data_IF_827584537012
#
_entry.id   IF_827584537012
#
_cell.length_a   1.000
_cell.length_b   1.000
_cell.length_c   1.000
_cell.angle_alpha   90.00
_cell.angle_beta   90.00
_cell.angle_gamma   90.00
#
_symmetry.space_group_name_H-M   'P 1'
#
loop_
_entity.id
_entity.type
_entity.pdbx_description
1 polymer ?
#
# COMPACT_ATOMS: atom_id res chain seq x y z
N UNK A 1 -37.71 -36.31 -5.31
CA UNK A 1 -35.70 -36.40 -5.23
C UNK A 1 -35.30 -35.59 -5.82
N UNK A 2 -35.75 -35.01 -6.90
CA UNK A 2 -34.59 -33.91 -7.94
C UNK A 2 -34.65 -32.67 -6.89
N UNK A 3 -35.57 -31.99 -6.19
CA UNK A 3 -35.63 -30.90 -5.36
C UNK A 3 -34.88 -31.03 -4.29
N UNK A 4 -34.87 -32.08 -3.62
CA UNK A 4 -33.43 -32.35 -2.40
C UNK A 4 -31.84 -32.30 -3.20
N UNK A 5 -31.78 -32.42 -3.95
CA UNK A 5 -30.13 -33.00 -5.08
C UNK A 5 -30.11 -31.05 -5.39
N UNK A 6 -31.09 -30.28 -5.92
CA UNK A 6 -30.90 -29.21 -6.16
C UNK A 6 -30.50 -28.47 -5.05
N UNK A 7 -31.47 -28.21 -3.78
CA UNK A 7 -31.06 -27.52 -2.51
C UNK A 7 -29.68 -27.58 -2.17
N UNK A 8 -29.10 -28.86 -2.30
CA UNK A 8 -27.59 -29.00 -1.43
C UNK A 8 -26.78 -28.76 -2.70
N UNK A 9 -27.10 -28.86 -3.92
CA UNK A 9 -26.16 -28.17 -4.94
C UNK A 9 -26.12 -26.45 -5.00
N UNK A 10 -27.10 -26.00 -4.23
CA UNK A 10 -27.17 -24.38 -4.48
C UNK A 10 -26.60 -24.18 -3.06
N UNK A 11 -26.76 -25.14 -1.82
CA UNK A 11 -26.01 -24.65 -0.45
C UNK A 11 -24.40 -24.79 -0.93
N UNK A 12 -23.86 -25.61 -1.61
CA UNK A 12 -22.42 -25.57 -1.94
C UNK A 12 -21.80 -24.43 -2.38
N UNK A 13 -22.50 -23.89 -3.59
CA UNK A 13 -22.78 -22.75 -4.21
C UNK A 13 -22.34 -21.51 -3.35
N UNK A 14 -23.28 -21.18 -2.72
CA UNK A 14 -23.27 -20.22 -1.60
C UNK A 14 -22.23 -20.50 -0.45
N UNK A 15 -22.19 -21.25 -0.09
CA UNK A 15 -20.86 -21.44 0.68
C UNK A 15 -19.48 -21.30 0.03
N UNK A 16 -19.32 -22.03 -0.84
CA UNK A 16 -18.09 -21.12 -1.98
C UNK A 16 -18.28 -20.06 -2.42
N UNK A 17 -19.43 -19.44 -2.86
CA UNK A 17 -18.73 -18.05 -3.05
C UNK A 17 -18.83 -16.98 -1.51
N UNK A 18 -19.10 -17.55 -0.27
CA UNK A 18 -18.96 -17.07 1.22
C UNK A 18 -17.27 -17.08 0.93
N UNK A 19 -16.85 -18.16 1.12
CA UNK A 19 -15.29 -18.61 0.95
C UNK A 19 -14.14 -17.59 0.40
N UNK A 20 -14.94 -17.41 -1.29
CA UNK A 20 -14.30 -16.67 -2.03
C UNK A 20 -14.67 -15.12 -1.88
N UNK A 21 -15.74 -14.26 -1.24
CA UNK A 21 -15.69 -13.23 -0.47
C UNK A 21 -14.61 -12.56 0.26
N UNK A 22 -14.81 -14.16 1.58
CA UNK A 22 -13.33 -13.66 3.00
C UNK A 22 -11.96 -13.95 1.93
N UNK A 23 -11.90 -14.56 1.19
CA UNK A 23 -10.58 -14.87 0.33
C UNK A 23 -10.12 -12.88 -0.58
N UNK A 24 -11.15 -12.87 -0.94
CA UNK A 24 -11.09 -11.59 -1.84
C UNK A 24 -10.78 -10.17 -1.02
N UNK A 25 -11.57 -10.20 0.52
CA UNK A 25 -10.98 -9.27 1.45
C UNK A 25 -9.88 -9.14 2.19
N UNK A 26 -8.97 -10.76 2.09
CA UNK A 26 -7.67 -10.69 2.91
C UNK A 26 -6.40 -10.28 1.25
N UNK A 27 -7.22 -10.70 -0.15
CA UNK A 27 -6.37 -9.83 -0.58
C UNK A 27 -6.51 -8.18 -0.88
N UNK A 28 -7.82 -7.72 -0.84
CA UNK A 28 -7.49 -6.65 -0.85
C UNK A 28 -7.02 -6.12 0.08
N UNK A 29 -7.20 -6.17 1.32
CA UNK A 29 -6.24 -5.62 2.66
C UNK A 29 -4.61 -6.13 2.63
N UNK A 30 -4.24 -6.90 2.02
CA UNK A 30 -2.90 -7.43 1.49
C UNK A 30 -2.49 -5.88 0.61
N UNK A 31 -3.68 -5.62 -0.59
CA UNK A 31 -2.65 -4.94 -1.12
C UNK A 31 -3.27 -3.51 -1.00
N UNK A 32 -4.01 -3.24 -0.07
CA UNK A 32 -4.21 -1.86 0.90
C UNK A 32 -2.93 -1.89 1.40
N UNK A 33 -2.55 -2.35 2.30
CA UNK A 33 -1.20 -2.77 3.07
C UNK A 33 -0.05 -2.57 2.09
N UNK A 34 -0.10 -3.50 1.13
CA UNK A 34 1.45 -2.64 0.14
C UNK A 34 1.40 -1.68 -0.79
N UNK A 35 -0.08 -1.36 -1.24
CA UNK A 35 -0.24 -0.17 -2.17
C UNK A 35 0.44 1.36 -0.78
N UNK A 36 0.09 1.13 0.72
CA UNK A 36 0.55 2.09 1.04
C UNK A 36 1.78 2.23 1.26
N UNK A 37 2.66 1.15 1.25
CA UNK A 37 4.40 0.77 1.51
C UNK A 37 4.85 1.21 0.25
N UNK A 38 4.09 1.11 -1.01
CA UNK A 38 4.13 1.79 -2.13
C UNK A 38 4.48 3.76 -2.59
N UNK A 39 4.73 4.18 -1.82
CA UNK A 39 5.30 5.11 -1.85
C UNK A 39 4.74 6.70 -2.52
N UNK A 40 4.53 7.31 -0.99
CA UNK A 40 3.77 8.51 -0.72
C UNK A 40 4.11 9.65 -1.93
N UNK A 41 3.39 9.54 -3.23
CA UNK A 41 3.50 10.47 -3.98
C UNK A 41 3.94 11.81 -3.74
N UNK A 42 3.64 12.61 -2.38
CA UNK A 42 3.93 14.29 -2.05
C UNK A 42 5.67 13.57 -1.73
N UNK A 43 6.13 12.54 -0.83
CA UNK A 43 7.14 12.30 -0.63
C UNK A 43 8.22 12.28 -2.00
N UNK A 44 7.58 11.60 -2.70
CA UNK A 44 8.87 11.50 -3.71
C UNK A 44 8.55 13.28 -4.70
N UNK A 45 7.72 13.70 -4.48
CA UNK A 45 7.77 14.99 -4.84
C UNK A 45 8.71 15.77 -4.28
N UNK A 46 8.98 15.60 -2.89
CA UNK A 46 9.54 16.12 -2.34
C UNK A 46 11.00 16.08 -2.17
N UNK A 47 11.40 14.63 -2.76
CA UNK A 47 12.54 13.88 -3.14
C UNK A 47 13.11 14.72 -4.43
N UNK A 48 12.23 14.90 -5.23
CA UNK A 48 12.87 15.30 -6.82
C UNK A 48 13.14 16.75 -6.59
N UNK A 49 12.76 17.66 -5.80
CA UNK A 49 12.70 18.90 -5.73
C UNK A 49 14.30 18.78 -5.04
N UNK A 50 14.58 18.09 -4.43
CA UNK A 50 15.75 18.26 -3.27
C UNK A 50 16.81 17.77 -4.38
N UNK A 51 16.33 16.70 -5.35
CA UNK A 51 17.92 16.64 -6.52
C UNK A 51 17.95 17.68 -7.59
N UNK A 52 16.94 18.29 -8.00
CA UNK A 52 16.49 19.14 -8.57
C UNK A 52 17.34 20.68 -8.25
N UNK A 53 17.69 20.91 -7.21
CA UNK A 53 17.85 21.91 -6.08
C UNK A 53 19.47 21.46 -6.25
N UNK A 54 20.22 20.22 -5.90
CA UNK A 54 21.16 19.46 -5.97
C UNK A 54 22.03 19.43 -7.03
N UNK A 55 21.23 19.35 -8.43
CA UNK A 55 22.13 20.12 -9.97
C UNK A 55 22.02 20.64 -10.12
N UNK A 56 21.09 22.51 -9.15
CA UNK A 56 21.62 23.69 -9.05
C UNK A 56 22.73 24.04 -8.37
N UNK A 57 23.57 23.31 -7.89
CA UNK A 57 24.81 23.58 -6.64
C UNK A 57 23.74 24.33 -4.99
N UNK A 58 22.44 24.07 -5.65
CA UNK A 58 21.38 24.55 -4.08
C UNK A 58 21.35 23.25 -3.58
N UNK A 59 22.13 23.03 -2.59
CA UNK A 59 22.02 21.97 -1.31
C UNK A 59 21.62 22.69 0.32
N UNK A 60 21.01 22.11 0.87
CA UNK A 60 21.01 21.49 2.29
C UNK A 60 22.05 20.82 3.09
N UNK A 61 22.96 21.62 3.81
CA UNK A 61 24.42 21.15 4.47
C UNK A 61 23.99 20.40 6.01
N UNK A 62 24.10 19.46 6.27
CA UNK A 62 23.86 18.95 7.33
C UNK A 62 25.34 19.00 8.50
N UNK A 63 25.39 18.90 9.43
CA UNK A 63 26.19 19.05 10.23
C UNK A 63 26.19 17.45 11.06
N UNK A 64 25.37 16.84 11.05
CA UNK A 64 25.31 15.50 11.39
C UNK A 64 24.84 14.40 10.61
N UNK A 65 25.09 13.52 10.92
CA UNK A 65 24.46 12.21 10.99
C UNK A 65 22.52 11.86 10.95
N UNK A 66 23.22 12.45 12.47
CA UNK A 66 21.47 12.47 13.00
C UNK A 66 20.55 13.99 12.38
N UNK A 67 21.18 14.90 12.06
CA UNK A 67 20.55 15.67 11.79
C UNK A 67 19.66 15.87 9.73
N UNK A 68 20.81 15.04 9.60
CA UNK A 68 20.13 14.23 7.77
C UNK A 68 18.78 13.36 8.71
N UNK A 69 18.77 12.06 9.19
CA UNK A 69 18.18 11.59 9.65
C UNK A 69 16.80 11.80 10.00
N UNK A 70 16.74 13.01 10.87
CA UNK A 70 15.51 13.85 11.47
C UNK A 70 15.02 14.91 10.15
N UNK A 71 15.31 14.57 9.04
CA UNK A 71 15.14 16.00 8.10
C UNK A 71 14.31 15.02 7.20
N UNK A 72 14.91 13.72 6.79
CA UNK A 72 14.19 12.72 5.99
C UNK A 72 13.29 11.90 6.53
N UNK A 73 13.18 11.53 8.11
CA UNK A 73 11.78 11.24 8.77
C UNK A 73 10.59 12.83 9.01
N UNK A 74 11.02 13.57 8.85
CA UNK A 74 9.84 14.82 8.55
C UNK A 74 9.36 15.44 7.52
N UNK A 75 10.10 14.72 6.41
CA UNK A 75 9.87 14.90 4.48
C UNK A 75 9.03 13.77 4.80
N UNK A 76 8.99 12.83 5.25
CA UNK A 76 8.22 11.55 4.86
C UNK A 76 7.04 11.19 6.22
N UNK A 77 6.93 12.46 7.09
CA UNK A 77 5.59 12.40 7.38
C UNK A 77 4.51 12.83 6.84
#
# INVERSE_FOLDING_TARGET
>A
MTTAIIQKELKKVVETQKRFEVELNIIKKAIDEHAFEEVRPEYLKKLAQIDAEMDQGKGIKFRSREELKTYFDKLRS
#
